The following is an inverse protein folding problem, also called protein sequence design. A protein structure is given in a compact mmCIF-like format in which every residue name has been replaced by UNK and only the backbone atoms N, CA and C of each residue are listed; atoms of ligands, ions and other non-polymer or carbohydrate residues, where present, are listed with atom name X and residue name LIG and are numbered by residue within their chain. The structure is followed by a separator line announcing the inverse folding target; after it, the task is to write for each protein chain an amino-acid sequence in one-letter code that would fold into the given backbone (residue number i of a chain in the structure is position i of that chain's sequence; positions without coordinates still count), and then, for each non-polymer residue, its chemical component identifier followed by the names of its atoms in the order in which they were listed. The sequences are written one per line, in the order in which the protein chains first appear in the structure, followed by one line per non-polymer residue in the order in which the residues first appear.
data_IF_270781755367
#
_entry.id   IF_270781755367
#
_cell.length_a   1.000
_cell.length_b   1.000
_cell.length_c   1.000
_cell.angle_alpha   90.00
_cell.angle_beta   90.00
_cell.angle_gamma   90.00
#
_symmetry.space_group_name_H-M   'P 1'
#
loop_
_entity.id
_entity.type
_entity.pdbx_description
1 polymer ?
#
# COMPACT_ATOMS: atom_id res chain seq x y z
N UNK A 1 -16.35 10.38 -29.08
CA UNK A 1 -16.60 10.99 -27.85
C UNK A 1 -16.02 12.27 -28.09
N UNK A 2 -15.86 13.29 -27.44
CA UNK A 2 -15.65 14.37 -27.36
C UNK A 2 -13.91 14.55 -27.20
N UNK A 3 -12.78 14.75 -27.63
CA UNK A 3 -11.85 14.44 -27.87
C UNK A 3 -10.90 15.23 -26.48
N UNK A 4 -11.45 16.27 -26.33
CA UNK A 4 -11.21 17.22 -25.23
C UNK A 4 -11.62 16.60 -23.85
N UNK A 5 -12.55 16.01 -23.87
CA UNK A 5 -12.71 15.24 -22.52
C UNK A 5 -12.60 13.85 -22.32
N UNK A 6 -12.05 13.22 -23.64
CA UNK A 6 -11.30 12.05 -23.36
C UNK A 6 -9.62 12.79 -22.41
N UNK A 7 -9.31 14.16 -23.46
CA UNK A 7 -7.58 13.95 -23.07
C UNK A 7 -7.94 14.70 -21.80
N UNK A 8 -8.60 14.92 -21.00
CA UNK A 8 -9.19 15.76 -19.54
C UNK A 8 -8.99 14.78 -18.75
N UNK A 9 -10.02 13.70 -19.25
CA UNK A 9 -10.80 12.05 -18.21
C UNK A 9 -9.26 11.55 -18.31
N UNK A 10 -7.91 11.25 -19.06
CA UNK A 10 -7.08 10.59 -18.76
C UNK A 10 -6.02 11.37 -17.81
N UNK A 11 -6.11 12.25 -18.20
CA UNK A 11 -4.95 13.37 -17.03
C UNK A 11 -5.76 13.42 -15.50
N UNK A 12 -7.10 13.74 -15.22
CA UNK A 12 -7.58 13.52 -14.29
C UNK A 12 -7.60 11.78 -13.40
N UNK A 13 -7.52 10.97 -14.34
CA UNK A 13 -7.78 9.42 -13.89
C UNK A 13 -6.02 9.10 -13.16
N UNK A 14 -5.47 10.03 -13.90
CA UNK A 14 -3.69 9.88 -13.50
C UNK A 14 -3.62 10.81 -12.40
N UNK A 15 -4.21 11.61 -12.10
CA UNK A 15 -4.03 12.60 -10.89
C UNK A 15 -4.59 12.02 -9.45
N UNK A 16 -5.96 11.36 -9.80
CA UNK A 16 -7.17 10.27 -8.66
C UNK A 16 -6.48 9.51 -8.45
N UNK A 17 -4.94 8.74 -9.01
CA UNK A 17 -4.43 7.64 -8.74
C UNK A 17 -2.78 7.52 -8.30
N UNK A 18 -2.62 8.42 -8.68
CA UNK A 18 -1.48 8.65 -8.67
C UNK A 18 -1.34 9.14 -6.99
N UNK A 19 -1.75 10.56 -6.52
CA UNK A 19 -2.01 11.01 -5.78
C UNK A 19 -1.85 10.34 -4.61
N UNK A 20 -2.71 9.65 -4.13
CA UNK A 20 -2.67 8.63 -2.96
C UNK A 20 -2.18 7.34 -2.75
N UNK A 21 -1.31 6.95 -3.83
CA UNK A 21 -0.21 6.04 -3.75
C UNK A 21 0.91 6.66 -2.70
N UNK A 22 1.11 7.85 -2.39
CA UNK A 22 2.19 8.26 -1.53
C UNK A 22 2.08 8.13 0.00
N UNK A 23 0.54 7.75 0.31
CA UNK A 23 0.63 7.28 1.40
C UNK A 23 0.98 5.61 1.82
N UNK A 24 0.39 4.80 1.01
CA UNK A 24 0.56 3.53 1.63
C UNK A 24 2.36 3.69 1.12
N UNK A 25 2.97 4.23 0.35
CA UNK A 25 4.47 4.38 -0.35
C UNK A 25 5.11 4.71 1.36
N UNK A 26 4.88 5.37 1.86
CA UNK A 26 5.57 6.07 3.26
C UNK A 26 5.08 5.26 4.49
N UNK A 27 4.11 4.68 4.90
CA UNK A 27 3.40 3.76 5.97
C UNK A 27 4.60 2.58 5.42
N UNK A 28 4.61 1.65 4.36
CA UNK A 28 4.62 0.71 4.53
C UNK A 28 6.58 0.69 4.54
N UNK A 29 6.92 1.68 4.26
CA UNK A 29 8.35 2.12 4.55
C UNK A 29 8.53 2.14 5.49
N UNK A 30 8.00 3.00 6.24
CA UNK A 30 7.95 3.25 8.09
C UNK A 30 7.73 1.51 8.63
N UNK A 31 6.90 0.72 8.20
CA UNK A 31 6.51 -0.46 8.53
C UNK A 31 8.03 -1.62 8.45
N UNK A 32 8.29 -1.83 7.34
CA UNK A 32 9.31 -2.49 6.60
C UNK A 32 10.60 -2.06 7.49
N UNK A 33 10.91 -0.95 7.62
CA UNK A 33 12.39 -0.04 8.95
C UNK A 33 12.09 -0.91 10.66
N UNK A 34 10.43 -0.46 10.90
CA UNK A 34 10.39 -0.89 12.44
C UNK A 34 10.28 -2.44 12.44
N UNK A 35 9.73 -3.39 10.92
CA UNK A 35 10.38 -4.41 10.94
C UNK A 35 11.80 -4.95 11.61
N UNK A 36 12.50 -4.52 9.98
CA UNK A 36 13.88 -4.53 10.28
C UNK A 36 14.72 -4.25 11.56
N UNK A 37 14.29 -2.92 12.30
CA UNK A 37 15.12 -2.63 13.59
C UNK A 37 14.35 -4.07 14.80
N UNK A 38 13.17 -4.63 14.62
CA UNK A 38 12.70 -5.58 15.33
C UNK A 38 13.30 -6.54 15.12
N UNK A 39 13.64 -7.06 14.05
CA UNK A 39 14.53 -8.36 13.48
C UNK A 39 16.12 -8.18 14.27
N UNK A 40 16.82 -7.23 13.76
CA UNK A 40 17.95 -6.41 14.60
C UNK A 40 18.29 -6.82 16.20
N UNK A 41 17.05 -6.49 16.76
CA UNK A 41 16.96 -6.46 18.48
C UNK A 41 16.58 -8.08 18.91
N UNK A 42 15.90 -8.66 17.89
CA UNK A 42 15.43 -10.14 18.53
C UNK A 42 15.21 -11.07 16.85
N UNK A 43 17.04 -11.64 16.89
CA UNK A 43 16.69 -12.30 15.86
C UNK A 43 15.94 -13.53 15.57
N UNK A 44 15.90 -14.18 16.78
CA UNK A 44 15.03 -15.64 16.93
C UNK A 44 13.93 -15.11 16.68
N UNK A 45 12.91 -13.64 16.71
CA UNK A 45 11.75 -13.90 16.09
C UNK A 45 11.87 -13.64 14.78
N UNK A 46 12.40 -13.20 13.76
CA UNK A 46 12.49 -13.02 12.06
C UNK A 46 11.81 -13.65 11.28
N UNK A 47 11.46 -15.27 11.55
CA UNK A 47 10.36 -15.51 10.96
C UNK A 47 9.12 -15.15 11.28
N UNK A 48 8.67 -14.43 12.40
CA UNK A 48 7.37 -14.01 13.00
C UNK A 48 7.23 -12.99 12.34
N UNK A 49 8.28 -11.64 12.18
CA UNK A 49 7.97 -10.42 12.23
C UNK A 49 8.11 -9.87 10.46
N UNK A 50 8.84 -10.83 9.67
CA UNK A 50 8.74 -11.20 8.09
C UNK A 50 7.80 -11.74 8.06
N UNK A 51 7.02 -12.51 8.90
CA UNK A 51 5.36 -13.24 8.18
C UNK A 51 3.97 -12.15 8.54
N UNK A 52 4.25 -11.26 9.28
CA UNK A 52 3.35 -10.24 9.78
C UNK A 52 4.10 -8.70 9.22
N UNK A 53 4.74 -8.80 8.64
CA UNK A 53 5.35 -7.57 7.49
C UNK A 53 4.70 -7.99 6.21
N UNK A 54 5.05 -9.29 5.76
CA UNK A 54 4.28 -10.26 4.75
C UNK A 54 2.46 -9.93 4.47
N UNK A 55 2.22 -9.83 5.52
CA UNK A 55 0.73 -10.11 5.51
C UNK A 55 0.22 -8.72 5.47
N UNK A 56 1.18 -7.23 6.14
CA UNK A 56 0.30 -6.13 6.38
C UNK A 56 0.42 -5.64 4.88
N UNK A 57 2.07 -5.56 4.07
CA UNK A 57 1.90 -5.64 3.00
C UNK A 57 1.05 -6.15 1.71
N UNK A 58 0.74 -7.56 2.14
CA UNK A 58 -0.48 -7.78 1.43
C UNK A 58 -1.93 -7.67 1.16
N UNK A 59 -2.25 -7.45 2.79
CA UNK A 59 -3.65 -7.21 3.07
C UNK A 59 -4.25 -6.10 2.69
N UNK A 60 -3.13 -5.26 2.54
CA UNK A 60 -3.92 -3.26 2.08
C UNK A 60 -4.34 -3.82 0.41
N UNK A 61 -3.53 -4.53 -0.55
CA UNK A 61 -3.87 -4.95 -1.63
C UNK A 61 -4.85 -6.05 -2.01
N UNK A 62 -4.74 -6.86 -0.75
CA UNK A 62 -6.03 -7.77 -1.24
C UNK A 62 -6.92 -7.06 -1.08
N UNK A 63 -7.20 -6.36 -0.21
CA UNK A 63 -8.79 -5.83 0.27
C UNK A 63 -9.31 -4.93 -1.58
N UNK A 64 -8.28 -3.87 -1.37
CA UNK A 64 -8.49 -3.16 -2.50
C UNK A 64 -8.82 -3.68 -4.16
N UNK A 65 -8.19 -5.25 -4.36
CA UNK A 65 -7.80 -6.36 -5.85
C UNK A 65 -9.93 -6.97 -5.65
N UNK A 66 -9.96 -7.06 -4.27
CA UNK A 66 -11.78 -7.62 -3.72
C UNK A 66 -12.90 -6.41 -4.03
N UNK A 67 -12.15 -5.58 -4.46
CA UNK A 67 -13.63 -3.75 -4.39
C UNK A 67 -13.95 -4.00 -3.22
N UNK A 68 -13.57 -4.65 -1.71
CA UNK A 68 -13.53 -3.95 -0.44
C UNK A 68 -13.21 -2.50 0.18
N UNK A 69 -13.85 -2.11 0.42
CA UNK A 69 -14.32 -0.73 1.44
C UNK A 69 -13.00 -1.18 2.49
N UNK A 70 -11.75 -0.72 2.78
CA UNK A 70 -11.01 -0.97 3.71
C UNK A 70 -11.70 -0.16 4.85
N UNK A 71 -12.24 0.70 4.75
CA UNK A 71 -12.56 1.77 6.50
C UNK A 71 -13.92 0.89 6.34
N UNK A 72 -14.11 -0.13 6.10
CA UNK A 72 -15.43 -0.99 7.13
C UNK A 72 -15.03 -2.10 8.27
N UNK A 73 -13.66 -2.18 8.23
CA UNK A 73 -12.72 -3.20 8.70
C UNK A 73 -12.14 -2.46 10.09
#
# INVERSE_FOLDING_TARGET
MNPLISAASVIAAGLAVGFPSIGPGVDQGTDAGQAVEGIARQPEAEGKIRGNAFIELTGERFIISMGLNPELL
#
